data_IF_634373533730
#
_entry.id   IF_634373533730
#
_cell.length_a   1.000
_cell.length_b   1.000
_cell.length_c   1.000
_cell.angle_alpha   90.00
_cell.angle_beta   90.00
_cell.angle_gamma   90.00
#
_symmetry.space_group_name_H-M   'P 1'
#
loop_
_entity.id
_entity.type
_entity.pdbx_description
1 polymer ?
#
# COMPACT_ATOMS: atom_id res chain seq x y z
N UNK A 1 47.14 -5.97 -19.91
CA UNK A 1 46.31 -6.60 -18.54
C UNK A 1 44.85 -5.94 -18.40
N UNK A 2 44.01 -6.82 -18.62
CA UNK A 2 42.87 -6.42 -18.72
C UNK A 2 41.72 -6.98 -17.12
N UNK A 3 41.83 -6.25 -16.04
CA UNK A 3 41.28 -6.61 -14.67
C UNK A 3 40.77 -6.02 -14.29
N UNK A 4 39.67 -4.23 -15.10
CA UNK A 4 38.72 -3.26 -14.23
C UNK A 4 37.54 -3.90 -14.84
N UNK A 5 36.91 -4.42 -15.63
CA UNK A 5 35.87 -4.72 -16.10
C UNK A 5 34.67 -5.40 -15.21
N UNK A 6 35.36 -6.19 -14.75
CA UNK A 6 34.25 -7.17 -13.46
C UNK A 6 33.94 -6.40 -12.30
N UNK A 7 34.51 -5.14 -11.69
CA UNK A 7 34.47 -4.99 -10.56
C UNK A 7 33.13 -3.21 -10.65
N UNK A 8 33.21 -2.86 -11.97
CA UNK A 8 32.09 -1.84 -12.47
C UNK A 8 30.60 -2.50 -12.70
N UNK A 9 30.90 -4.21 -13.13
CA UNK A 9 29.38 -4.59 -13.56
C UNK A 9 28.58 -4.78 -12.56
N UNK A 10 29.84 -5.45 -11.33
CA UNK A 10 28.72 -5.71 -10.05
C UNK A 10 27.98 -4.72 -9.31
N UNK A 11 28.53 -3.07 -9.45
CA UNK A 11 28.75 -1.82 -8.75
C UNK A 11 27.36 -1.80 -9.48
N UNK A 12 27.24 -1.39 -10.33
CA UNK A 12 26.39 -1.31 -11.45
C UNK A 12 24.58 -1.65 -11.28
N UNK A 13 24.74 -3.15 -11.64
CA UNK A 13 23.40 -4.12 -10.52
C UNK A 13 23.15 -4.00 -9.34
N UNK A 14 24.37 -3.76 -8.36
CA UNK A 14 24.03 -3.25 -6.86
C UNK A 14 23.14 -2.40 -7.01
N UNK A 15 23.60 -1.13 -7.51
CA UNK A 15 23.12 0.69 -8.08
C UNK A 15 21.53 -0.35 -8.52
N UNK A 16 21.65 -0.63 -9.53
CA UNK A 16 20.01 -0.86 -10.02
C UNK A 16 18.96 -1.69 -9.18
N UNK A 17 19.44 -2.80 -8.69
CA UNK A 17 18.32 -3.62 -7.51
C UNK A 17 18.15 -2.12 -6.21
N UNK A 18 19.38 -1.25 -5.93
CA UNK A 18 18.67 -0.50 -4.81
C UNK A 18 17.59 0.77 -4.96
N UNK A 19 18.03 0.77 -6.49
CA UNK A 19 16.91 2.19 -6.97
C UNK A 19 15.84 1.10 -7.23
N UNK A 20 15.71 -0.02 -7.67
CA UNK A 20 14.48 -0.96 -7.92
C UNK A 20 13.44 -1.06 -6.23
N UNK A 21 14.53 -0.91 -5.23
CA UNK A 21 13.39 -1.22 -3.73
C UNK A 21 13.50 0.31 -3.38
N UNK A 22 14.00 1.49 -3.67
CA UNK A 22 13.63 2.96 -3.39
C UNK A 22 12.54 3.21 -3.77
N UNK A 23 12.57 2.88 -5.51
CA UNK A 23 10.81 3.11 -6.36
C UNK A 23 10.30 2.17 -5.69
N UNK A 24 9.76 1.20 -5.43
CA UNK A 24 8.84 0.01 -5.10
C UNK A 24 8.80 0.75 -3.15
N UNK A 25 9.44 1.12 -2.27
CA UNK A 25 8.78 1.81 -1.36
C UNK A 25 8.33 3.66 -1.19
N UNK A 26 8.81 3.98 -2.58
CA UNK A 26 8.19 5.50 -2.99
C UNK A 26 6.77 5.11 -3.65
N UNK A 27 6.47 3.88 -4.52
CA UNK A 27 5.01 3.61 -4.74
C UNK A 27 4.59 3.03 -3.67
N UNK A 28 4.63 2.54 -3.02
CA UNK A 28 3.97 2.31 -1.51
C UNK A 28 3.57 3.46 -1.15
N UNK A 29 4.11 4.21 -0.61
CA UNK A 29 3.52 6.00 -0.35
C UNK A 29 2.93 6.69 -0.99
N UNK A 30 3.09 6.52 -2.04
CA UNK A 30 1.86 7.19 -2.95
C UNK A 30 0.57 6.58 -2.93
N UNK A 31 0.38 4.93 -3.27
CA UNK A 31 -0.58 3.77 -2.99
C UNK A 31 -1.74 4.77 -2.02
N UNK A 32 -0.57 4.84 -0.60
CA UNK A 32 -1.15 5.11 0.46
C UNK A 32 -1.80 6.41 0.29
N UNK A 33 -1.26 7.84 -0.38
CA UNK A 33 -1.48 8.84 -0.32
C UNK A 33 -2.90 8.95 -0.91
N UNK A 34 -2.97 8.31 -2.41
CA UNK A 34 -4.12 7.70 -2.88
C UNK A 34 -5.29 7.57 -2.41
N UNK A 35 -5.20 6.39 -1.12
CA UNK A 35 -6.24 5.50 -0.98
C UNK A 35 -6.51 6.45 0.35
N UNK A 36 -6.16 7.01 1.19
CA UNK A 36 -6.32 8.50 2.07
C UNK A 36 -7.08 9.31 1.64
N UNK A 37 -6.70 9.96 0.73
CA UNK A 37 -7.54 10.95 -0.45
C UNK A 37 -8.96 10.75 -0.60
N UNK A 38 -9.04 9.03 -1.31
CA UNK A 38 -10.55 8.48 -1.55
C UNK A 38 -11.35 7.96 -0.62
N UNK A 39 -10.66 7.46 0.57
CA UNK A 39 -11.47 7.33 1.80
C UNK A 39 -12.27 8.52 2.42
N UNK A 40 -11.27 9.76 2.44
CA UNK A 40 -11.88 10.99 2.62
C UNK A 40 -12.85 11.71 1.94
N UNK A 41 -12.80 11.56 0.25
CA UNK A 41 -13.99 11.62 -0.10
C UNK A 41 -15.31 10.97 0.01
N UNK A 42 -15.20 9.45 0.04
CA UNK A 42 -16.11 8.58 0.41
C UNK A 42 -17.04 9.20 1.52
N UNK A 43 -15.89 8.56 2.95
CA UNK A 43 -16.86 9.27 4.15
C UNK A 43 -17.44 10.71 3.68
N UNK A 44 -16.80 12.12 2.78
CA UNK A 44 -17.96 13.22 2.97
C UNK A 44 -18.63 12.85 2.08
N UNK A 45 -18.87 11.98 0.79
CA UNK A 45 -19.81 11.58 0.64
C UNK A 45 -20.91 10.51 1.25
N UNK A 46 -20.74 10.06 2.22
CA UNK A 46 -21.56 9.19 2.66
C UNK A 46 -22.31 9.96 3.97
N UNK A 47 -21.42 11.20 4.59
CA UNK A 47 -21.73 12.45 5.24
C UNK A 47 -22.92 13.10 4.74
N UNK A 48 -22.53 13.80 3.40
CA UNK A 48 -23.66 14.33 2.62
C UNK A 48 -25.19 13.61 2.34
N UNK A 49 -24.83 12.29 2.06
CA UNK A 49 -25.88 11.39 1.99
C UNK A 49 -26.64 11.21 2.85
N UNK A 50 -26.01 11.24 4.26
CA UNK A 50 -26.71 11.09 5.73
C UNK A 50 -27.69 12.30 5.91
N UNK A 51 -26.95 13.57 5.58
CA UNK A 51 -27.89 14.25 6.19
C UNK A 51 -29.04 15.06 5.48
N UNK A 52 -28.89 14.49 4.06
CA UNK A 52 -30.01 14.88 3.11
C UNK A 52 -31.12 14.05 3.06
N UNK A 53 -31.36 12.93 3.80
CA UNK A 53 -31.66 12.19 3.87
C UNK A 53 -33.03 12.51 4.28
N UNK A 54 -33.00 13.26 5.08
CA UNK A 54 -34.70 14.59 5.67
C UNK A 54 -35.53 14.96 4.57
N UNK A 55 -34.34 15.17 3.67
CA UNK A 55 -35.44 16.29 2.54
C UNK A 55 -34.87 16.06 1.64
N UNK A 56 -35.26 14.70 1.40
CA UNK A 56 -35.30 13.66 -0.22
C UNK A 56 -36.61 13.41 -0.06
N UNK A 57 -37.56 13.53 -0.93
CA UNK A 57 -38.96 12.51 -0.98
C UNK A 57 -38.32 11.40 -1.38
N UNK A 58 -39.09 10.04 -0.65
CA UNK A 58 -39.12 8.56 -1.06
C UNK A 58 -38.88 8.53 -2.33
N UNK A 59 -38.00 8.29 -3.07
CA UNK A 59 -38.17 7.93 -4.54
C UNK A 59 -36.95 6.35 -4.21
N UNK A 60 -37.24 5.87 -5.60
CA UNK A 60 -36.44 4.41 -5.78
C UNK A 60 -35.00 4.70 -5.81
N UNK A 61 -34.46 5.52 -6.26
CA UNK A 61 -32.97 5.60 -5.84
C UNK A 61 -32.27 6.01 -5.05
N UNK A 62 -33.21 6.45 -3.55
CA UNK A 62 -32.54 6.41 -2.43
C UNK A 62 -31.62 5.57 -1.95
N UNK A 63 -32.59 4.41 -1.66
CA UNK A 63 -31.89 3.26 -1.50
C UNK A 63 -30.63 2.58 -1.99
N UNK A 64 -30.84 2.53 -2.96
CA UNK A 64 -29.19 2.40 -4.00
C UNK A 64 -27.86 2.63 -3.18
N UNK A 65 -27.69 4.11 -2.80
CA UNK A 65 -26.67 5.00 -2.64
C UNK A 65 -26.21 4.59 -1.37
N UNK A 66 -26.62 3.83 -0.74
CA UNK A 66 -26.30 3.31 0.83
C UNK A 66 -25.33 2.59 0.84
N UNK A 67 -25.95 1.35 0.12
CA UNK A 67 -24.98 -0.03 0.22
C UNK A 67 -24.06 0.30 -0.97
N UNK A 68 -24.00 0.79 -1.96
CA UNK A 68 -22.94 1.34 -2.82
C UNK A 68 -21.58 1.86 -2.58
N UNK A 69 -21.79 2.98 -1.68
CA UNK A 69 -20.73 3.93 -1.22
C UNK A 69 -19.61 2.78 -0.41
N UNK A 70 -20.13 2.06 0.77
CA UNK A 70 -19.72 1.11 1.62
C UNK A 70 -19.32 0.05 0.61
N UNK A 71 -19.85 -0.42 0.15
CA UNK A 71 -19.10 -1.57 -0.96
C UNK A 71 -17.88 -1.20 -1.81
N UNK A 72 -17.98 0.20 -2.33
CA UNK A 72 -16.37 0.39 -3.37
C UNK A 72 -15.71 0.95 -2.30
N UNK A 73 -15.96 1.43 -1.20
CA UNK A 73 -14.77 2.09 0.19
C UNK A 73 -14.02 0.40 0.70
N UNK A 74 -15.19 -0.58 0.75
CA UNK A 74 -14.33 -2.13 1.04
C UNK A 74 -13.44 -2.42 -0.10
N UNK A 75 -13.86 -2.62 -1.22
CA UNK A 75 -13.00 -2.78 -2.94
C UNK A 75 -12.23 -2.23 -2.59
N UNK A 76 -12.23 -0.84 -2.85
CA UNK A 76 -10.62 0.16 -2.69
C UNK A 76 -9.71 -0.64 -1.67
N UNK A 77 -10.57 -0.72 -0.05
CA UNK A 77 -9.46 -1.35 0.95
C UNK A 77 -8.89 -2.57 0.21
N UNK A 78 -9.33 -3.75 -0.44
CA UNK A 78 -8.74 -4.75 -0.59
C UNK A 78 -7.92 -4.86 -1.45
N UNK A 79 -8.05 -3.88 -2.94
CA UNK A 79 -7.02 -3.33 -3.84
C UNK A 79 -6.40 -2.77 -3.79
N UNK A 80 -6.19 -1.85 -2.61
CA UNK A 80 -4.69 -1.36 -1.85
C UNK A 80 -4.10 -2.58 -1.14
N UNK A 81 -4.50 -3.41 -0.15
CA UNK A 81 -3.88 -4.21 0.97
C UNK A 81 -3.16 -5.63 -0.51
N UNK A 82 -3.85 -5.60 -1.35
CA UNK A 82 -3.57 -6.58 -2.30
C UNK A 82 -1.94 -5.72 -3.37
N UNK A 83 -2.18 -4.48 -3.42
CA UNK A 83 -0.85 -3.70 -4.12
C UNK A 83 0.01 -3.70 -3.02
N UNK A 84 -0.16 -3.31 -1.84
CA UNK A 84 1.13 -3.48 -0.85
C UNK A 84 1.52 -4.60 -0.35
N UNK A 85 1.01 -5.95 -0.06
CA UNK A 85 1.07 -7.36 -0.43
C UNK A 85 1.87 -7.48 -1.36
N UNK A 86 2.02 -7.32 -3.05
CA UNK A 86 2.65 -7.50 -3.98
C UNK A 86 3.92 -6.68 -3.84
N UNK A 87 3.91 -5.33 -3.74
CA UNK A 87 5.54 -4.65 -3.14
C UNK A 87 5.56 -4.86 -2.24
N UNK A 88 5.57 -5.48 -0.96
CA UNK A 88 6.35 -6.33 -0.27
C UNK A 88 6.78 -7.60 -0.47
N UNK A 89 6.21 -8.43 -1.69
CA UNK A 89 6.81 -9.44 -1.47
C UNK A 89 7.71 -9.47 -3.44
N UNK A 90 7.91 -8.26 -3.78
CA UNK A 90 9.09 -7.43 -4.48
C UNK A 90 10.34 -7.38 -4.30
N UNK A 91 9.83 -6.56 -2.86
CA UNK A 91 10.66 -6.09 -2.21
C UNK A 91 11.73 -7.08 -1.24
N UNK A 92 10.88 -8.01 -0.83
CA UNK A 92 11.83 -9.49 -0.40
C UNK A 92 12.28 -9.76 -1.58
N UNK A 93 12.41 -10.13 -2.58
CA UNK A 93 12.92 -10.93 -3.94
C UNK A 93 14.15 -10.02 -4.09
N UNK A 94 14.06 -8.66 -4.42
CA UNK A 94 15.08 -8.13 -4.59
C UNK A 94 16.15 -7.86 -3.12
N UNK A 95 15.74 -7.93 -2.20
CA UNK A 95 16.59 -8.00 -1.20
C UNK A 95 17.48 -9.38 -0.94
N UNK A 96 16.95 -10.62 -1.69
CA UNK A 96 17.43 -11.89 -1.65
C UNK A 96 18.54 -11.92 -2.22
N UNK A 97 18.44 -11.31 -3.34
CA UNK A 97 19.19 -11.10 -4.69
C UNK A 97 20.68 -10.12 -3.93
N UNK A 98 20.25 -9.20 -3.65
CA UNK A 98 21.14 -7.84 -2.90
C UNK A 98 22.32 -8.88 -1.73
N UNK A 99 21.33 -9.23 -0.80
CA UNK A 99 21.94 -10.16 -0.10
C UNK A 99 23.48 -11.26 -0.79
N UNK A 100 22.80 -12.30 -1.42
CA UNK A 100 23.82 -12.82 -2.36
C UNK A 100 24.85 -12.06 -3.18
N UNK A 101 24.33 -10.85 -3.68
CA UNK A 101 25.89 -10.35 -4.03
C UNK A 101 26.73 -10.00 -2.97
N UNK A 102 26.40 -9.02 -1.67
CA UNK A 102 26.94 -8.79 -0.90
C UNK A 102 28.12 -9.90 -0.42
N UNK A 103 27.07 -11.10 -0.18
CA UNK A 103 27.92 -12.41 0.53
C UNK A 103 28.86 -13.03 -0.73
N UNK A 104 29.01 -12.82 -2.30
CA UNK A 104 29.98 -12.98 -3.03
C UNK A 104 30.98 -11.79 -2.96
N UNK A 105 31.05 -10.49 -2.81
CA UNK A 105 31.68 -9.51 -2.65
C UNK A 105 31.10 -8.41 -1.15
N UNK A 106 32.32 -8.94 -0.25
CA UNK A 106 32.25 -8.17 0.93
C UNK A 106 32.70 -6.83 0.45
N UNK A 107 33.37 -6.28 -0.30
CA UNK A 107 33.53 -4.47 -0.64
C UNK A 107 32.25 -4.14 -0.92
N UNK A 108 31.05 -4.68 -1.50
CA UNK A 108 29.93 -3.69 -1.25
C UNK A 108 28.99 -3.24 0.20
N UNK A 109 28.53 -2.40 0.04
CA UNK A 109 28.47 -1.41 1.22
C UNK A 109 27.02 -2.78 1.61
N UNK A 110 27.36 -3.30 3.11
CA UNK A 110 25.94 -4.09 3.91
C UNK A 110 25.31 -2.59 4.22
N UNK A 111 24.15 -2.92 3.60
CA UNK A 111 22.90 -2.28 4.46
C UNK A 111 22.33 -2.68 5.59
N UNK A 112 22.85 -1.81 6.75
CA UNK A 112 22.80 -2.31 8.05
C UNK A 112 21.19 -2.06 8.17
N UNK A 113 20.69 -3.18 8.63
CA UNK A 113 19.38 -3.40 9.17
C UNK A 113 19.23 -3.87 10.33
N UNK A 114 18.49 -2.95 11.44
CA UNK A 114 17.96 -3.22 12.59
C UNK A 114 16.61 -3.94 12.64
N UNK A 115 16.70 -5.44 11.74
CA UNK A 115 15.26 -6.19 11.28
C UNK A 115 13.93 -5.85 12.26
N UNK A 116 14.56 -5.16 13.62
CA UNK A 116 13.15 -4.59 14.17
C UNK A 116 12.59 -3.24 13.74
N UNK A 117 13.35 -2.13 13.40
CA UNK A 117 12.65 -0.85 12.51
C UNK A 117 11.86 -1.38 11.72
N UNK A 118 12.52 -2.16 10.48
CA UNK A 118 11.93 -2.40 9.41
C UNK A 118 10.52 -3.40 9.59
N UNK A 119 10.35 -4.29 11.02
CA UNK A 119 8.52 -5.06 11.00
C UNK A 119 7.85 -3.31 11.16
N UNK A 120 8.26 -2.54 11.84
CA UNK A 120 7.72 -1.11 12.49
C UNK A 120 7.12 -0.94 11.31
N UNK A 121 8.15 -0.20 10.42
CA UNK A 121 7.91 0.56 9.12
C UNK A 121 7.06 0.06 8.15
N UNK A 122 6.58 -1.69 8.10
CA UNK A 122 5.52 -2.32 7.36
C UNK A 122 4.17 -2.37 8.31
N UNK A 123 4.36 -1.84 8.99
CA UNK A 123 3.00 -2.42 10.07
C UNK A 123 1.62 -0.65 9.38
N UNK A 124 2.50 0.10 9.59
CA UNK A 124 1.62 1.37 8.84
C UNK A 124 0.79 0.74 7.92
N UNK A 125 1.29 0.62 7.09
CA UNK A 125 0.81 0.78 5.47
C UNK A 125 -0.02 -0.58 5.72
N UNK A 126 0.41 -1.67 6.03
CA UNK A 126 -0.54 -2.61 6.00
C UNK A 126 -2.10 -2.73 7.42
N UNK A 127 -1.99 -1.98 8.50
CA UNK A 127 -2.67 -1.31 9.67
C UNK A 127 -3.79 -0.79 8.74
N UNK A 128 -3.84 0.68 8.23
CA UNK A 128 -4.12 1.97 7.96
C UNK A 128 -5.70 1.25 7.20
N UNK A 129 -4.67 0.18 6.14
CA UNK A 129 -6.36 -0.67 5.32
C UNK A 129 -7.01 -1.26 5.61
N UNK A 130 -6.64 -1.87 6.64
CA UNK A 130 -7.36 -3.23 7.34
C UNK A 130 -8.16 -2.37 8.71
N UNK A 131 -8.07 -1.09 9.21
CA UNK A 131 -8.90 -0.69 10.55
C UNK A 131 -10.20 0.48 8.72
N UNK A 132 -10.01 0.37 7.63
CA UNK A 132 -10.75 1.17 7.05
C UNK A 132 -11.67 0.32 6.76
N UNK A 133 -11.06 -0.89 6.50
CA UNK A 133 -12.02 -2.30 6.19
C UNK A 133 -13.11 -2.64 7.07
N UNK A 134 -12.52 -2.94 8.50
CA UNK A 134 -13.51 -3.19 9.59
C UNK A 134 -14.20 -1.98 9.87
N UNK A 135 -14.02 -0.84 9.61
CA UNK A 135 -14.97 1.01 9.75
C UNK A 135 -16.20 0.23 8.41
N UNK A 136 -15.56 0.60 7.66
CA UNK A 136 -16.72 0.29 6.22
C UNK A 136 -17.42 -0.95 6.51
N UNK A 137 -17.10 -2.28 6.75
CA UNK A 137 -17.72 -3.63 6.52
C UNK A 137 -19.15 -2.85 8.17
N UNK A 138 -18.73 -2.59 8.98
CA UNK A 138 -19.65 -1.64 10.33
C UNK A 138 -20.75 -1.15 10.01
N UNK A 139 -20.23 -0.38 9.10
CA UNK A 139 -21.29 1.06 8.21
C UNK A 139 -22.49 0.14 7.51
N UNK A 140 -21.75 -0.81 6.52
CA UNK A 140 -22.93 -1.44 5.70
C UNK A 140 -23.01 -2.58 6.64
N UNK A 141 -22.92 -3.03 7.23
CA UNK A 141 -24.24 -3.79 8.42
C UNK A 141 -24.80 -3.43 9.26
N UNK A 142 -24.38 -2.51 9.91
CA UNK A 142 -25.49 -1.07 10.47
C UNK A 142 -26.31 -0.21 9.99
N UNK A 143 -26.16 -0.05 8.25
CA UNK A 143 -27.14 0.26 7.69
C UNK A 143 -28.22 -0.72 7.22
N UNK A 144 -27.62 -1.93 6.60
CA UNK A 144 -28.46 -2.39 6.54
C UNK A 144 -29.84 -3.02 7.75
N UNK A 145 -29.57 -2.76 8.80
CA UNK A 145 -30.63 -2.72 10.22
C UNK A 145 -31.31 -2.12 10.41
#
# INVERSE_FOLDING_TARGET
MPQSQSGDFDFSAYKAIRDEIAHEDNLTGTRLNWFIASQAFLLSALAIAHTNKDQRPPGPGNDFYFPLVPLLAIASCILILLGIIGGAVAIRRWRRLLNQMIRQDPSLPAIGHDGWIMRFGWSAPLLLPIVFLVAWSYVLVAGLV
#
